data_IF_097879606481
#
_entry.id   IF_097879606481
#
_cell.length_a   1.000
_cell.length_b   1.000
_cell.length_c   1.000
_cell.angle_alpha   90.00
_cell.angle_beta   90.00
_cell.angle_gamma   90.00
#
_symmetry.space_group_name_H-M   'P 1'
#
loop_
_entity.id
_entity.type
_entity.pdbx_description
1 polymer ?
#
# COMPACT_ATOMS: atom_id res chain seq x y z
N UNK A 1 7.36 5.54 22.18
CA UNK A 1 7.76 6.07 20.70
C UNK A 1 6.59 4.91 20.15
N UNK A 2 6.39 4.55 19.31
CA UNK A 2 5.56 3.88 18.36
C UNK A 2 6.27 2.98 17.19
N UNK A 3 6.94 2.01 16.83
CA UNK A 3 7.43 1.69 15.84
C UNK A 3 6.16 0.77 15.11
N UNK A 4 6.82 0.84 13.91
CA UNK A 4 5.78 0.60 12.62
C UNK A 4 6.36 -0.38 11.92
N UNK A 5 5.82 -0.59 10.82
CA UNK A 5 6.19 -1.30 9.83
C UNK A 5 5.42 -1.43 8.49
N UNK A 6 6.52 -1.55 7.43
CA UNK A 6 5.73 -1.36 5.78
C UNK A 6 5.70 -2.61 4.95
N UNK A 7 4.51 -3.11 4.85
CA UNK A 7 4.52 -4.10 3.47
C UNK A 7 3.45 -3.72 2.63
N UNK A 8 3.36 -4.96 1.68
CA UNK A 8 2.46 -4.35 0.55
C UNK A 8 1.34 -5.74 0.99
N UNK A 9 0.51 -5.58 -0.64
CA UNK A 9 -0.95 -6.70 -0.54
C UNK A 9 -0.05 -7.76 -0.30
N UNK A 10 -0.54 -8.94 -0.18
CA UNK A 10 -0.53 -10.56 -0.37
C UNK A 10 0.62 -11.10 0.91
N UNK A 11 0.97 -9.87 1.79
CA UNK A 11 1.82 -10.30 2.77
C UNK A 11 0.97 -11.06 3.59
N UNK A 12 2.22 -12.08 4.59
CA UNK A 12 1.75 -12.89 5.75
C UNK A 12 2.14 -11.57 6.71
N UNK A 13 0.95 -10.71 7.40
CA UNK A 13 0.41 -9.71 8.23
C UNK A 13 1.69 -10.27 9.38
N UNK A 14 0.88 -11.57 10.03
CA UNK A 14 1.76 -12.21 11.21
C UNK A 14 3.42 -12.04 11.05
N UNK A 15 3.76 -12.46 9.82
CA UNK A 15 5.28 -12.79 9.77
C UNK A 15 5.75 -11.51 9.43
N UNK A 16 5.46 -10.44 9.22
CA UNK A 16 5.43 -9.20 8.93
C UNK A 16 5.88 -8.69 10.54
N UNK A 17 4.78 -8.91 11.18
CA UNK A 17 4.94 -8.51 13.02
C UNK A 17 5.43 -8.82 13.65
N UNK A 18 5.64 -10.41 13.11
CA UNK A 18 6.64 -11.12 14.32
C UNK A 18 7.93 -10.54 14.88
N UNK A 19 8.67 -10.09 14.56
CA UNK A 19 9.53 -9.32 14.86
C UNK A 19 9.46 -7.99 15.93
N UNK A 20 8.68 -7.45 15.33
CA UNK A 20 7.77 -5.89 16.58
C UNK A 20 7.74 -6.69 17.57
N UNK A 21 7.12 -8.06 17.40
CA UNK A 21 6.07 -8.55 18.68
C UNK A 21 7.35 -8.68 19.81
N UNK A 22 8.63 -9.69 19.27
CA UNK A 22 9.12 -10.11 19.70
C UNK A 22 10.13 -9.16 20.63
N UNK A 23 10.59 -8.34 20.36
CA UNK A 23 10.59 -7.25 20.73
C UNK A 23 10.06 -6.03 21.85
N UNK A 24 8.49 -6.02 21.53
CA UNK A 24 7.47 -5.08 21.76
C UNK A 24 6.50 -5.96 22.02
N UNK A 25 6.20 -6.75 23.51
CA UNK A 25 5.14 -7.63 23.12
C UNK A 25 3.82 -6.80 22.91
N UNK A 26 3.92 -5.80 24.21
CA UNK A 26 2.88 -5.25 24.49
C UNK A 26 2.67 -3.64 23.90
N UNK A 27 3.58 -3.58 22.48
CA UNK A 27 3.10 -2.06 21.85
C UNK A 27 2.06 -2.79 20.83
N UNK A 28 0.98 -1.65 20.56
CA UNK A 28 0.39 -1.40 19.78
C UNK A 28 1.01 -1.69 18.36
N UNK A 29 0.26 -2.28 17.33
CA UNK A 29 0.96 -2.82 16.42
C UNK A 29 -0.01 -1.77 15.17
N UNK A 30 0.84 -1.35 13.78
CA UNK A 30 0.93 -0.07 12.68
C UNK A 30 1.45 -0.37 11.91
N UNK A 31 0.74 -0.79 10.99
CA UNK A 31 1.36 -0.77 9.38
C UNK A 31 1.60 0.64 8.54
N UNK A 32 2.47 1.61 8.59
CA UNK A 32 2.16 3.05 8.53
C UNK A 32 2.33 3.32 7.05
N UNK A 33 2.58 1.75 6.13
CA UNK A 33 2.34 1.56 4.98
C UNK A 33 2.52 0.76 4.45
N UNK A 34 1.08 0.74 4.04
CA UNK A 34 0.29 -0.46 3.14
C UNK A 34 0.34 -0.16 1.64
N UNK A 35 0.95 -1.11 1.31
CA UNK A 35 1.45 -1.02 -0.12
C UNK A 35 0.16 -1.66 -1.00
N UNK A 36 -1.01 -0.39 -1.43
CA UNK A 36 -2.02 -0.79 -2.59
C UNK A 36 -1.62 -1.41 -4.25
N UNK A 37 -0.42 -1.25 -4.38
CA UNK A 37 0.40 -1.09 -5.89
C UNK A 37 1.34 -0.94 -5.84
N UNK A 38 2.52 -0.41 -7.22
CA UNK A 38 3.44 -0.27 -7.24
C UNK A 38 3.67 0.80 -8.02
N UNK A 39 4.44 1.92 -8.48
CA UNK A 39 4.80 2.88 -9.38
C UNK A 39 5.79 1.84 -10.87
N UNK A 40 5.57 2.74 -11.65
CA UNK A 40 6.20 1.76 -12.89
C UNK A 40 7.45 2.27 -13.07
N UNK A 41 8.09 1.85 -13.88
CA UNK A 41 9.44 1.43 -14.50
C UNK A 41 9.51 1.87 -15.98
N UNK A 42 10.42 2.84 -16.71
CA UNK A 42 10.65 2.76 -18.15
C UNK A 42 10.65 1.06 -18.65
N UNK A 43 10.42 0.87 -19.85
CA UNK A 43 10.61 -0.61 -20.49
C UNK A 43 10.14 -1.52 -19.58
N UNK A 44 9.47 -1.47 -18.71
CA UNK A 44 8.93 -2.51 -18.06
C UNK A 44 7.05 -2.73 -18.06
N UNK A 45 6.80 -3.51 -17.97
CA UNK A 45 4.94 -3.79 -18.01
C UNK A 45 4.51 -3.23 -16.89
N UNK A 46 3.33 -1.73 -17.25
CA UNK A 46 2.42 -1.27 -16.05
C UNK A 46 2.14 -1.87 -15.02
N UNK A 47 2.30 -1.76 -13.37
CA UNK A 47 1.87 -2.28 -12.54
C UNK A 47 0.51 -2.86 -12.22
N UNK A 48 -0.15 -3.71 -11.83
CA UNK A 48 -1.10 -3.85 -11.93
C UNK A 48 -1.57 -4.93 -10.23
N UNK A 49 -2.14 -4.74 -9.87
CA UNK A 49 -2.78 -5.56 -8.52
C UNK A 49 -3.97 -5.84 -8.64
N UNK A 50 -4.23 -6.97 -7.97
CA UNK A 50 -5.65 -7.35 -7.58
C UNK A 50 -6.31 -6.75 -6.44
N UNK A 51 -7.38 -6.26 -6.34
CA UNK A 51 -8.37 -5.21 -5.68
C UNK A 51 -8.86 -5.84 -4.46
N UNK A 52 -8.63 -6.87 -4.50
CA UNK A 52 -9.66 -8.34 -3.52
C UNK A 52 -8.44 -8.61 -2.31
N UNK A 53 -7.14 -8.75 -3.68
CA UNK A 53 -5.88 -8.94 -2.44
C UNK A 53 -5.53 -7.92 -1.51
N UNK A 54 -5.28 -6.40 -1.71
CA UNK A 54 -5.63 -5.71 -0.82
C UNK A 54 -7.11 -5.43 0.46
N UNK A 55 -8.18 -5.63 -0.13
CA UNK A 55 -9.16 -5.86 0.66
C UNK A 55 -8.91 -6.71 1.55
N UNK A 56 -8.54 -8.02 1.46
CA UNK A 56 -8.32 -8.90 2.23
C UNK A 56 -6.99 -8.68 3.76
N UNK A 57 -6.45 -8.26 2.66
CA UNK A 57 -5.36 -7.76 4.00
C UNK A 57 -5.47 -6.57 4.73
N UNK A 58 -6.16 -5.67 4.24
CA UNK A 58 -7.01 -4.35 5.32
C UNK A 58 -8.32 -5.24 6.28
N UNK A 59 -8.77 -5.71 5.91
CA UNK A 59 -9.77 -6.53 6.95
C UNK A 59 -8.98 -7.40 8.04
N UNK A 60 -8.18 -8.32 7.70
CA UNK A 60 -6.91 -9.24 8.14
C UNK A 60 -6.71 -8.22 9.63
N UNK A 61 -6.16 -7.09 9.19
CA UNK A 61 -5.48 -6.05 9.63
C UNK A 61 -6.70 -5.46 10.70
N UNK A 62 -7.62 -5.40 10.05
CA UNK A 62 -8.75 -4.64 11.09
C UNK A 62 -9.75 -5.47 11.94
N UNK A 63 -9.77 -7.05 11.88
CA UNK A 63 -9.77 -8.09 12.57
C UNK A 63 -8.91 -8.11 13.18
N UNK A 64 -7.56 -8.36 13.35
CA UNK A 64 -6.52 -8.17 14.63
C UNK A 64 -5.80 -6.87 15.26
N UNK A 65 -6.73 -6.03 15.05
CA UNK A 65 -6.72 -4.40 15.52
C UNK A 65 -5.57 -3.50 15.26
N UNK A 66 -4.96 -3.78 14.35
CA UNK A 66 -3.59 -3.38 13.80
C UNK A 66 -4.21 -1.95 13.17
N UNK A 67 -3.59 -1.25 13.16
CA UNK A 67 -3.76 0.40 12.52
C UNK A 67 -3.10 0.43 11.65
N UNK A 68 -3.55 0.85 10.24
CA UNK A 68 -2.59 0.78 8.69
C UNK A 68 -3.03 2.58 8.37
N UNK A 69 -2.15 2.82 7.38
CA UNK A 69 -1.95 3.57 6.49
C UNK A 69 -1.99 3.69 5.37
N UNK A 70 -2.70 3.57 4.09
CA UNK A 70 -2.52 3.51 3.03
C UNK A 70 -1.55 4.01 1.81
N UNK A 71 -0.66 3.49 1.77
CA UNK A 71 0.19 3.87 0.47
C UNK A 71 0.86 3.41 -1.07
N UNK A 72 -0.19 3.60 -1.89
CA UNK A 72 -0.67 5.37 -1.84
C UNK A 72 -2.46 5.27 -1.92
N UNK A 73 -2.99 6.53 -1.13
CA UNK A 73 -4.37 5.99 -1.76
C UNK A 73 -4.64 7.13 -3.29
N UNK A 74 -3.89 7.21 -3.11
CA UNK A 74 -3.47 8.47 -4.60
C UNK A 74 -2.43 9.09 -4.88
N UNK A 75 -1.53 8.47 -6.06
CA UNK A 75 0.09 8.78 -6.33
C UNK A 75 0.06 10.00 -7.22
N UNK A 76 -0.63 10.15 -8.14
CA UNK A 76 -0.34 11.21 -8.66
C UNK A 76 0.76 11.10 -9.35
N UNK A 77 1.48 12.48 -9.89
CA UNK A 77 2.31 12.81 -11.00
C UNK A 77 3.77 12.91 -10.32
N UNK A 78 4.89 12.73 -10.73
CA UNK A 78 6.20 12.95 -10.14
C UNK A 78 6.71 14.17 -11.63
N UNK A 79 6.73 15.24 -11.38
CA UNK A 79 7.29 16.21 -12.82
C UNK A 79 8.20 16.73 -12.27
N UNK A 80 8.50 16.66 -13.68
CA UNK A 80 9.86 17.28 -14.19
C UNK A 80 11.04 15.92 -13.83
N UNK A 81 12.13 16.30 -13.06
CA UNK A 81 13.55 15.20 -12.70
C UNK A 81 13.44 14.92 -11.37
N UNK A 82 12.21 15.07 -10.74
CA UNK A 82 12.23 14.64 -9.10
C UNK A 82 11.81 13.38 -8.86
N UNK A 83 11.21 12.36 -10.03
CA UNK A 83 11.93 10.77 -9.89
C UNK A 83 13.21 10.55 -9.87
N UNK A 84 13.19 8.95 -10.12
CA UNK A 84 14.67 8.68 -9.80
C UNK A 84 14.68 7.38 -10.70
N UNK A 85 15.53 6.45 -9.90
CA UNK A 85 15.82 5.28 -10.29
C UNK A 85 16.09 4.34 -9.34
N UNK A 86 15.32 2.95 -9.39
CA UNK A 86 15.79 1.78 -8.14
C UNK A 86 16.71 1.66 -7.94
N UNK A 87 17.53 0.76 -8.00
CA UNK A 87 18.98 0.43 -7.49
C UNK A 87 18.53 -1.16 -6.45
N UNK A 88 19.71 -2.34 -6.70
CA UNK A 88 21.05 -2.32 -7.50
C UNK A 88 21.11 -1.94 -9.00
N UNK A 89 20.32 -2.52 -9.90
CA UNK A 89 20.20 -2.45 -11.27
C UNK A 89 19.38 -0.74 -11.33
N UNK A 90 19.96 -0.10 -12.25
CA UNK A 90 19.37 1.35 -12.47
C UNK A 90 18.63 0.99 -13.24
N UNK A 91 17.19 1.42 -12.45
CA UNK A 91 15.46 1.27 -13.08
C UNK A 91 14.70 2.51 -12.97
N UNK A 92 15.09 3.05 -13.92
CA UNK A 92 14.53 4.60 -14.24
C UNK A 92 13.01 4.87 -14.00
N UNK A 93 12.23 5.22 -12.53
CA UNK A 93 11.05 5.58 -12.81
C UNK A 93 10.15 6.44 -13.75
N UNK A 94 8.81 6.22 -13.91
CA UNK A 94 8.09 6.81 -14.64
C UNK A 94 7.76 8.20 -14.18
N UNK A 95 7.21 9.47 -15.02
CA UNK A 95 6.31 10.93 -14.28
C UNK A 95 5.15 10.16 -13.73
N UNK A 96 4.24 9.09 -14.13
CA UNK A 96 3.47 8.56 -13.77
C UNK A 96 3.67 8.06 -12.60
N UNK A 97 3.00 8.75 -11.13
CA UNK A 97 2.75 7.64 -10.09
C UNK A 97 1.49 7.34 -9.34
N UNK A 98 0.49 6.96 -10.69
CA UNK A 98 -0.49 6.07 -10.63
C UNK A 98 -0.62 5.42 -9.24
N UNK A 99 0.31 4.41 -9.28
CA UNK A 99 0.53 2.95 -8.34
C UNK A 99 -0.01 2.26 -7.77
N UNK A 100 -1.08 2.42 -8.93
CA UNK A 100 -2.04 1.40 -9.16
C UNK A 100 -3.44 1.30 -8.39
N UNK A 101 -3.69 2.84 -7.87
CA UNK A 101 -3.80 3.15 -6.26
C UNK A 101 -5.57 3.53 -6.34
N UNK A 102 -6.23 3.31 -5.08
CA UNK A 102 -7.55 3.68 -5.28
C UNK A 102 -7.65 4.77 -5.95
N UNK A 103 -7.36 5.71 -5.94
CA UNK A 103 -7.49 6.85 -6.80
C UNK A 103 -6.32 6.77 -7.83
N UNK A 104 -7.14 7.07 -9.08
CA UNK A 104 -6.14 6.62 -10.28
C UNK A 104 -5.02 8.54 -10.32
N UNK A 105 -4.51 8.52 -10.79
CA UNK A 105 -3.23 9.84 -11.25
C UNK A 105 -4.63 10.85 -12.22
N UNK A 106 -5.11 10.38 -12.62
CA UNK A 106 -6.76 11.58 -13.25
C UNK A 106 -7.78 11.85 -12.18
N UNK A 107 -7.69 11.40 -10.62
CA UNK A 107 -8.45 11.45 -10.07
C UNK A 107 -9.57 10.51 -9.99
N UNK A 108 -9.63 9.83 -10.71
CA UNK A 108 -10.96 8.68 -11.29
C UNK A 108 -10.78 8.08 -9.87
N UNK A 109 -12.17 7.86 -9.24
CA UNK A 109 -12.38 6.50 -8.36
C UNK A 109 -11.79 5.03 -9.04
N UNK A 110 -11.56 4.28 -8.57
CA UNK A 110 -11.29 2.52 -9.26
C UNK A 110 -12.58 1.93 -8.36
N UNK A 111 -12.67 0.71 -9.17
CA UNK A 111 -12.75 -0.58 -7.93
C UNK A 111 -12.29 -0.73 -6.70
N UNK A 112 -10.92 -0.78 -6.73
CA UNK A 112 -10.60 -0.59 -5.13
C UNK A 112 -10.75 0.66 -3.82
N UNK A 113 -11.28 1.33 -4.88
CA UNK A 113 -11.90 2.59 -3.85
C UNK A 113 -12.88 2.15 -3.67
N UNK A 114 -13.60 1.69 -4.38
CA UNK A 114 -15.34 1.44 -3.67
C UNK A 114 -15.39 -0.05 -2.75
N UNK A 115 -14.50 -0.43 -3.07
CA UNK A 115 -13.91 -1.80 -1.81
C UNK A 115 -13.57 -1.17 -0.54
N UNK A 116 -13.21 -0.11 -0.45
CA UNK A 116 -12.48 0.85 0.71
C UNK A 116 -13.60 0.79 1.56
N UNK A 117 -14.67 1.74 0.77
CA UNK A 117 -16.11 2.19 1.43
C UNK A 117 -16.81 1.16 1.80
N UNK A 118 -16.69 0.13 0.87
CA UNK A 118 -17.83 -1.12 1.81
C UNK A 118 -17.01 -1.87 3.02
N UNK A 119 -15.63 -1.90 3.20
CA UNK A 119 -14.78 -2.58 4.48
C UNK A 119 -15.47 -1.56 5.74
N UNK A 120 -15.33 0.13 5.13
CA UNK A 120 -15.26 0.63 6.50
C UNK A 120 -16.67 1.22 6.70
N UNK A 121 -17.54 0.85 6.55
CA UNK A 121 -19.14 1.02 6.48
C UNK A 121 -19.65 0.43 7.50
N UNK A 122 -19.93 0.15 8.59
CA UNK A 122 -20.60 -0.82 9.49
C UNK A 122 -22.16 -1.21 8.60
N UNK A 123 -21.78 -2.20 8.54
CA UNK A 123 -23.36 -3.24 8.36
C UNK A 123 -24.64 -2.61 8.88
N UNK A 124 -25.25 -2.16 8.59
CA UNK A 124 -26.49 -1.66 8.86
C UNK A 124 -27.21 -3.32 8.79
#
# INVERSE_FOLDING_TARGET
MLWTINFGTGADIDKQFAKLKEVRPDAPLMCSEFWSGWFDHWGRKHETRDGQIMVDGLKEMMDKGISFSLYMTHGGTTFGWWGGANNPAYSAMCSSYDYDAPISEAGWTTDKYLSLIHISEPTR
#
